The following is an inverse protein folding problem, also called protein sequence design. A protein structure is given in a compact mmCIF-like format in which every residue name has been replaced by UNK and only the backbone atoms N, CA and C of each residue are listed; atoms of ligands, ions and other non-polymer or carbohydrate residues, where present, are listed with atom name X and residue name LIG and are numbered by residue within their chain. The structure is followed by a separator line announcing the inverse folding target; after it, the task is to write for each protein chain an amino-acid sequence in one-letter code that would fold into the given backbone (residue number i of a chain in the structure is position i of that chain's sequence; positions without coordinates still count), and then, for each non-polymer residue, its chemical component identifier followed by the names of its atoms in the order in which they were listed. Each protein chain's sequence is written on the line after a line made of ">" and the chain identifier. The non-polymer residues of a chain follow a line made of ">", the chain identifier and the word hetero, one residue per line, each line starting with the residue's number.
data_IF_818309863253
#
_entry.id   IF_818309863253
#
_cell.length_a   1.000
_cell.length_b   1.000
_cell.length_c   1.000
_cell.angle_alpha   90.00
_cell.angle_beta   90.00
_cell.angle_gamma   90.00
#
_symmetry.space_group_name_H-M   'P 1'
#
loop_
_entity.id
_entity.type
_entity.pdbx_description
1 polymer ?
#
# COMPACT_ATOMS: atom_id res chain seq x y z
N UNK A 1 -9.13 15.95 -2.57
CA UNK A 1 -10.73 15.11 -2.49
C UNK A 1 -10.21 13.86 -2.16
N UNK A 2 -11.54 13.22 -1.57
CA UNK A 2 -11.47 11.85 -1.25
C UNK A 2 -11.02 10.34 -2.84
N UNK A 3 -10.53 9.24 -2.63
CA UNK A 3 -10.35 8.67 -3.63
C UNK A 3 -12.12 7.69 -3.57
N UNK A 4 -12.81 7.77 -4.20
CA UNK A 4 -14.15 6.64 -4.25
C UNK A 4 -14.39 6.08 -5.25
N UNK A 5 -15.02 5.10 -5.39
CA UNK A 5 -15.58 4.39 -6.06
C UNK A 5 -17.10 4.47 -5.88
N UNK A 6 -18.21 4.50 -7.04
CA UNK A 6 -19.54 4.45 -6.90
C UNK A 6 -20.03 3.83 -8.04
N UNK A 7 -20.45 2.75 -7.31
CA UNK A 7 -21.00 1.75 -8.31
C UNK A 7 -20.56 0.76 -9.27
N UNK A 8 -18.72 0.41 -8.89
CA UNK A 8 -17.91 0.21 -9.71
C UNK A 8 -17.93 -1.35 -10.27
N UNK A 9 -18.27 -1.98 -11.54
CA UNK A 9 -17.84 -3.17 -11.76
C UNK A 9 -17.20 -2.82 -13.03
N UNK A 10 -16.08 -3.77 -12.70
CA UNK A 10 -14.99 -4.39 -13.91
C UNK A 10 -15.02 -6.05 -13.96
N UNK A 11 -14.82 -6.02 -15.62
CA UNK A 11 -14.91 -7.40 -15.78
C UNK A 11 -14.32 -7.36 -17.25
N UNK A 12 -13.04 -8.52 -17.16
CA UNK A 12 -12.21 -8.66 -17.95
C UNK A 12 -12.82 -9.62 -18.90
N UNK A 13 -12.33 -8.77 -20.09
CA UNK A 13 -13.05 -9.95 -21.33
C UNK A 13 -14.13 -9.78 -21.89
N UNK A 14 -15.23 -8.76 -21.34
CA UNK A 14 -16.29 -8.57 -21.54
C UNK A 14 -16.76 -8.89 -23.18
N UNK A 15 -17.37 -9.52 -23.05
CA UNK A 15 -18.46 -9.76 -24.45
C UNK A 15 -17.47 -11.00 -24.77
N UNK A 16 -16.52 -11.74 -24.45
CA UNK A 16 -16.35 -13.25 -24.92
C UNK A 16 -16.72 -14.48 -24.06
N UNK A 17 -16.64 -15.28 -24.32
CA UNK A 17 -16.55 -16.66 -23.04
C UNK A 17 -15.63 -16.54 -21.97
N UNK A 18 -15.01 -15.57 -21.68
CA UNK A 18 -14.24 -16.21 -20.75
C UNK A 18 -14.12 -14.71 -20.36
N UNK A 19 -15.15 -14.09 -20.33
CA UNK A 19 -15.74 -12.78 -19.28
C UNK A 19 -15.34 -13.02 -17.86
N UNK A 20 -14.64 -12.68 -17.06
CA UNK A 20 -14.37 -12.85 -15.44
C UNK A 20 -15.05 -11.50 -14.76
N UNK A 21 -15.73 -11.52 -14.19
CA UNK A 21 -16.18 -9.75 -13.38
C UNK A 21 -15.52 -10.19 -12.75
N UNK A 22 -14.16 -9.02 -11.80
CA UNK A 22 -13.44 -8.76 -10.60
C UNK A 22 -13.73 -7.56 -9.77
N UNK A 23 -14.59 -6.61 -9.76
CA UNK A 23 -15.52 -5.91 -9.13
C UNK A 23 -16.79 -5.90 -9.60
N UNK A 24 -17.36 -6.38 -8.58
CA UNK A 24 -18.81 -6.08 -8.15
C UNK A 24 -19.94 -4.90 -7.54
N UNK A 25 -19.93 -4.51 -8.40
CA UNK A 25 -20.65 -3.04 -7.73
C UNK A 25 -20.07 -2.55 -6.41
N UNK A 26 -19.50 -2.02 -6.58
CA UNK A 26 -18.08 -1.82 -5.25
C UNK A 26 -18.37 -0.44 -5.29
N UNK A 27 -18.30 -0.27 -4.20
CA UNK A 27 -18.91 1.24 -3.28
C UNK A 27 -17.65 0.73 -1.86
N UNK A 28 -17.16 2.02 -2.29
CA UNK A 28 -15.76 2.51 -1.45
C UNK A 28 -15.39 3.69 -1.70
N UNK A 29 -14.68 4.07 -0.18
CA UNK A 29 -13.82 6.01 -0.14
C UNK A 29 -12.39 5.49 0.77
N UNK A 30 -11.76 5.97 0.72
CA UNK A 30 -10.35 6.18 1.31
C UNK A 30 -10.05 7.24 1.59
N UNK A 31 -9.71 7.63 3.09
CA UNK A 31 -9.59 8.81 4.13
C UNK A 31 -8.54 9.09 3.45
N UNK A 32 -7.76 10.39 2.65
CA UNK A 32 -6.89 11.38 2.62
C UNK A 32 -5.89 11.58 3.74
N UNK A 33 -5.23 11.55 3.17
CA UNK A 33 -3.83 11.47 4.48
C UNK A 33 -3.62 10.59 5.47
N UNK A 34 -4.31 9.17 5.15
CA UNK A 34 -4.35 7.75 5.95
C UNK A 34 -3.45 6.95 5.26
N UNK A 35 -2.91 5.82 6.08
CA UNK A 35 -2.44 5.06 5.48
C UNK A 35 -3.46 3.53 5.85
N UNK A 36 -3.74 3.16 4.66
CA UNK A 36 -4.82 2.28 4.64
C UNK A 36 -4.45 1.13 3.75
N UNK A 37 -4.25 0.00 4.84
CA UNK A 37 -4.40 -1.59 4.19
C UNK A 37 -5.33 -1.53 3.04
N UNK A 38 -5.36 -2.69 2.27
CA UNK A 38 -6.56 -3.49 1.06
C UNK A 38 -5.77 -5.02 1.79
N UNK A 39 -7.03 -5.63 2.13
CA UNK A 39 -6.89 -6.94 2.63
C UNK A 39 -7.32 -7.82 1.94
N UNK A 40 -7.29 -9.34 1.75
CA UNK A 40 -8.10 -10.31 1.17
C UNK A 40 -7.83 -11.42 0.45
N UNK A 41 -8.36 -12.03 0.30
CA UNK A 41 -7.75 -13.65 -0.61
C UNK A 41 -7.06 -13.31 -1.51
N UNK A 42 -6.37 -14.00 -2.24
CA UNK A 42 -5.92 -14.29 -3.56
C UNK A 42 -7.58 -14.06 -4.41
N UNK A 43 -7.41 -13.34 -5.53
CA UNK A 43 -8.60 -13.77 -6.32
C UNK A 43 -9.32 -12.61 -5.85
N UNK A 44 -9.89 -12.15 -4.89
CA UNK A 44 -10.42 -11.18 -3.86
C UNK A 44 -10.83 -9.62 -4.96
N UNK A 45 -10.47 -9.07 -5.52
CA UNK A 45 -9.79 -7.91 -6.57
C UNK A 45 -9.24 -7.04 -6.55
N UNK A 46 -8.04 -7.13 -5.32
CA UNK A 46 -7.26 -6.21 -4.60
C UNK A 46 -6.77 -5.61 -5.77
N UNK A 47 -5.70 -5.92 -6.80
CA UNK A 47 -5.23 -5.87 -8.04
C UNK A 47 -5.88 -4.98 -8.91
N UNK A 48 -7.09 -4.94 -9.23
CA UNK A 48 -8.03 -4.95 -9.74
C UNK A 48 -8.07 -3.11 -9.38
N UNK A 49 -8.77 -3.35 -7.92
CA UNK A 49 -9.30 -2.76 -7.27
C UNK A 49 -8.35 -1.10 -7.67
N UNK A 50 -6.41 -1.71 -7.55
CA UNK A 50 -5.61 -0.36 -7.10
C UNK A 50 -5.22 -0.14 -8.59
N UNK A 51 -5.43 -0.61 -9.41
CA UNK A 51 -4.99 -0.45 -10.81
C UNK A 51 -6.13 0.57 -11.57
N UNK A 52 -7.24 0.69 -11.20
CA UNK A 52 -8.23 2.24 -11.29
C UNK A 52 -7.89 3.22 -10.64
N UNK A 53 -7.10 2.94 -9.49
CA UNK A 53 -6.56 4.54 -9.21
C UNK A 53 -5.71 5.23 -9.85
N UNK A 54 -4.84 4.73 -10.59
CA UNK A 54 -4.50 5.55 -11.61
C UNK A 54 -4.52 5.49 -13.41
N UNK A 55 -5.93 5.23 -13.35
CA UNK A 55 -6.60 4.64 -14.39
C UNK A 55 -5.42 3.42 -15.55
N UNK A 56 -5.08 2.41 -15.17
CA UNK A 56 -4.53 1.89 -15.55
C UNK A 56 -5.40 0.68 -16.62
N UNK A 57 -6.59 0.62 -15.28
CA UNK A 57 -7.70 -0.15 -15.91
C UNK A 57 -9.01 0.81 -15.42
N UNK A 58 -9.91 0.90 -16.48
CA UNK A 58 -11.37 1.75 -16.50
C UNK A 58 -12.41 1.07 -16.24
N UNK A 59 -13.20 1.27 -15.43
CA UNK A 59 -14.24 0.62 -15.19
C UNK A 59 -15.10 0.60 -16.41
N UNK A 60 -16.01 -0.94 -16.03
CA UNK A 60 -16.96 -1.71 -16.81
C UNK A 60 -18.20 -0.76 -16.51
N UNK A 61 -18.45 -0.46 -15.20
CA UNK A 61 -19.90 0.16 -14.91
C UNK A 61 -19.46 1.16 -13.78
N UNK A 62 -20.19 2.24 -13.57
CA UNK A 62 -20.10 3.09 -12.07
C UNK A 62 -18.50 4.16 -13.36
N UNK A 63 -18.23 4.70 -11.63
CA UNK A 63 -17.32 6.15 -11.61
C UNK A 63 -16.25 5.73 -10.78
N UNK A 64 -15.11 5.89 -10.86
CA UNK A 64 -14.26 6.44 -9.77
C UNK A 64 -13.07 7.49 -9.97
N UNK A 65 -13.75 8.56 -8.91
CA UNK A 65 -13.04 9.34 -8.52
C UNK A 65 -11.82 9.13 -7.88
N UNK A 66 -10.80 10.45 -8.35
CA UNK A 66 -9.18 9.88 -8.03
C UNK A 66 -8.85 11.52 -8.07
N UNK A 67 -8.50 12.22 -6.87
CA UNK A 67 -8.22 13.78 -6.62
C UNK A 67 -9.53 14.61 -7.18
N UNK A 68 -8.96 15.79 -8.20
CA UNK A 68 -10.39 16.48 -9.25
C UNK A 68 -10.49 15.74 -9.96
N UNK A 69 -10.20 14.58 -10.39
CA UNK A 69 -10.87 13.71 -11.74
C UNK A 69 -11.77 12.64 -11.83
N UNK A 70 -12.63 12.86 -12.40
CA UNK A 70 -13.56 11.51 -13.09
C UNK A 70 -13.33 10.60 -13.95
N UNK A 71 -13.31 9.47 -13.71
CA UNK A 71 -13.26 8.40 -14.88
C UNK A 71 -14.12 7.08 -14.70
N UNK A 72 -15.18 7.89 -15.72
CA UNK A 72 -16.51 7.35 -16.03
C UNK A 72 -16.76 5.92 -16.73
N UNK A 73 -17.40 4.60 -16.56
CA UNK A 73 -17.20 4.05 -17.69
C UNK A 73 -17.45 4.28 -19.01
N UNK A 74 -17.19 3.64 -20.22
CA UNK A 74 -17.43 3.92 -21.24
C UNK A 74 -16.65 5.75 -21.66
N UNK A 75 -16.04 6.18 -21.03
CA UNK A 75 -15.92 7.58 -21.67
C UNK A 75 -14.11 7.36 -22.12
N UNK A 76 -13.10 8.29 -22.63
CA UNK A 76 -12.18 8.46 -22.85
C UNK A 76 -11.73 9.49 -21.65
N UNK A 77 -11.14 9.60 -20.57
CA UNK A 77 -11.40 10.04 -19.83
C UNK A 77 -9.67 10.97 -20.11
N UNK A 78 -9.52 12.31 -19.93
CA UNK A 78 -8.83 13.36 -20.28
C UNK A 78 -7.53 13.37 -19.06
N UNK A 79 -6.45 13.71 -19.57
CA UNK A 79 -5.44 14.28 -18.63
C UNK A 79 -4.53 13.18 -17.52
N UNK A 80 -5.15 11.66 -18.31
CA UNK A 80 -4.44 10.20 -17.63
C UNK A 80 -3.25 10.63 -17.25
N UNK A 81 -1.96 11.09 -17.87
CA UNK A 81 -0.82 11.19 -17.96
C UNK A 81 -0.43 12.59 -16.46
N UNK A 82 -1.23 13.22 -16.35
CA UNK A 82 -0.91 13.57 -14.75
C UNK A 82 -1.67 13.30 -13.87
N UNK A 83 -2.72 12.66 -14.00
CA UNK A 83 -3.23 11.65 -12.62
C UNK A 83 -2.06 10.64 -12.58
N UNK A 84 -1.28 9.88 -13.39
CA UNK A 84 -0.36 9.12 -13.27
C UNK A 84 1.08 9.82 -12.67
N UNK A 85 1.19 10.76 -12.53
CA UNK A 85 2.11 11.93 -11.90
C UNK A 85 1.44 11.96 -10.48
N UNK A 86 0.42 12.29 -10.02
CA UNK A 86 -0.01 12.03 -8.84
C UNK A 86 -0.24 11.24 -8.10
N UNK A 87 -0.28 9.61 -8.86
CA UNK A 87 -1.16 8.50 -8.52
C UNK A 87 -0.01 7.68 -8.49
N UNK A 88 1.10 7.61 -7.52
CA UNK A 88 2.55 6.59 -7.75
C UNK A 88 1.75 5.08 -7.69
N UNK A 89 2.22 4.06 -8.25
CA UNK A 89 1.80 2.78 -8.30
C UNK A 89 3.02 1.88 -8.55
N UNK A 90 3.14 1.14 -7.21
CA UNK A 90 4.41 0.57 -6.96
C UNK A 90 3.95 -1.13 -7.24
N UNK A 91 4.07 -1.64 -8.30
CA UNK A 91 3.52 -3.17 -8.40
C UNK A 91 4.41 -3.97 -7.49
N UNK A 92 4.12 -5.28 -7.61
CA UNK A 92 4.82 -6.64 -7.29
C UNK A 92 5.67 -6.80 -7.55
N UNK A 93 7.21 -6.64 -6.97
CA UNK A 93 8.13 -6.62 -7.93
C UNK A 93 8.90 -5.92 -8.66
N UNK A 94 8.73 -4.70 -8.63
CA UNK A 94 8.92 -3.44 -8.82
C UNK A 94 10.43 -3.22 -9.38
N UNK A 95 11.49 -4.34 -9.07
CA UNK A 95 12.48 -4.39 -9.57
C UNK A 95 12.96 -4.62 -10.71
N UNK A 96 11.78 -5.56 -11.60
CA UNK A 96 11.51 -5.99 -13.19
C UNK A 96 11.14 -4.63 -13.80
N UNK A 97 11.24 -3.80 -13.18
CA UNK A 97 10.63 -2.49 -14.29
C UNK A 97 12.27 -1.80 -14.84
N UNK A 98 13.19 -2.06 -13.93
CA UNK A 98 14.25 -1.04 -14.40
C UNK A 98 15.34 -1.52 -15.21
N UNK A 99 15.31 -0.74 -16.47
CA UNK A 99 15.60 -0.68 -18.04
C UNK A 99 16.82 0.35 -18.23
N UNK A 100 17.06 1.63 -17.75
CA UNK A 100 17.90 2.21 -17.66
C UNK A 100 19.51 1.97 -17.96
N UNK A 101 20.38 2.51 -18.12
CA UNK A 101 21.98 2.00 -18.23
C UNK A 101 22.48 2.24 -17.12
N UNK A 102 22.11 3.70 -16.27
CA UNK A 102 22.21 3.67 -15.06
C UNK A 102 21.32 3.99 -14.16
N UNK A 103 21.29 3.94 -12.94
CA UNK A 103 20.27 4.32 -11.77
C UNK A 103 20.00 5.36 -11.52
N UNK A 104 21.02 6.34 -12.13
CA UNK A 104 20.21 8.12 -11.62
C UNK A 104 19.42 8.08 -13.00
N UNK A 105 20.09 7.81 -14.26
CA UNK A 105 19.16 7.56 -15.41
C UNK A 105 17.64 7.35 -15.07
N UNK A 106 17.61 6.33 -14.61
CA UNK A 106 16.43 5.17 -14.37
C UNK A 106 15.42 6.05 -13.54
N UNK A 107 15.84 6.11 -12.36
CA UNK A 107 15.21 7.50 -11.17
C UNK A 107 14.88 8.71 -12.03
N UNK A 108 15.49 9.28 -13.08
CA UNK A 108 15.04 10.52 -13.85
C UNK A 108 13.88 10.51 -14.66
N UNK A 109 13.79 8.92 -14.95
CA UNK A 109 13.40 9.26 -15.96
C UNK A 109 11.43 9.42 -16.13
N UNK A 110 11.03 8.66 -15.08
CA UNK A 110 9.71 9.67 -14.56
C UNK A 110 9.66 10.91 -14.66
N UNK A 111 10.23 11.90 -13.93
CA UNK A 111 10.68 13.34 -14.27
C UNK A 111 10.64 13.96 -15.87
N UNK A 112 11.22 13.28 -16.47
CA UNK A 112 11.57 14.09 -17.60
C UNK A 112 10.32 13.54 -18.68
N UNK A 113 9.65 12.65 -18.49
CA UNK A 113 8.84 12.16 -19.20
C UNK A 113 7.59 12.92 -18.79
N UNK A 114 7.71 13.19 -17.63
CA UNK A 114 5.99 14.47 -17.29
C UNK A 114 7.05 15.55 -17.53
N UNK A 115 7.89 16.21 -17.97
CA UNK A 115 8.22 17.25 -18.37
C UNK A 115 9.13 18.54 -17.67
N UNK A 116 9.67 17.53 -16.54
CA UNK A 116 10.64 18.64 -16.19
C UNK A 116 11.92 18.28 -16.73
N UNK A 117 12.69 19.52 -17.15
CA UNK A 117 14.10 19.65 -17.35
C UNK A 117 14.88 18.56 -16.64
N UNK A 118 16.50 18.21 -17.64
CA UNK A 118 17.12 17.31 -17.48
C UNK A 118 18.00 17.41 -15.79
N UNK A 119 18.09 18.71 -15.76
CA UNK A 119 18.43 19.09 -14.03
C UNK A 119 17.47 18.88 -13.40
N UNK A 120 16.27 19.53 -13.30
CA UNK A 120 15.57 18.85 -12.25
C UNK A 120 14.99 17.83 -12.22
N UNK A 121 14.96 16.67 -13.01
CA UNK A 121 14.37 15.34 -12.91
C UNK A 121 15.76 14.54 -12.26
N UNK A 122 17.56 15.41 -12.72
CA UNK A 122 18.55 14.79 -11.99
C UNK A 122 18.23 15.07 -10.42
N UNK A 123 17.42 16.37 -10.01
CA UNK A 123 17.33 16.73 -8.80
C UNK A 123 16.75 16.18 -7.97
N UNK A 124 15.37 15.75 -8.91
CA UNK A 124 14.28 14.76 -8.28
C UNK A 124 14.56 13.48 -7.67
N UNK A 125 15.49 13.20 -8.98
CA UNK A 125 15.88 11.50 -8.92
C UNK A 125 16.80 11.27 -7.56
N UNK A 126 17.60 12.35 -8.01
CA UNK A 126 19.18 12.20 -6.54
C UNK A 126 18.18 12.71 -4.85
N UNK A 127 16.85 13.40 -4.65
CA UNK A 127 16.37 13.38 -4.09
C UNK A 127 15.80 12.37 -3.48
N UNK A 128 14.71 11.30 -4.19
CA UNK A 128 14.14 9.99 -4.28
C UNK A 128 15.19 9.20 -3.62
N UNK A 129 16.91 9.13 -4.36
CA UNK A 129 17.63 8.24 -4.18
C UNK A 129 18.01 8.09 -2.69
N UNK A 130 17.91 9.34 -2.00
CA UNK A 130 18.34 9.68 -0.90
C UNK A 130 17.30 8.93 0.43
N UNK A 131 15.90 9.30 -0.07
CA UNK A 131 14.84 9.05 0.61
C UNK A 131 14.64 7.99 0.99
N UNK A 132 15.12 6.90 -0.47
CA UNK A 132 15.15 5.54 0.19
C UNK A 132 16.66 4.92 0.68
N UNK A 133 17.15 5.73 1.17
CA UNK A 133 18.58 5.26 1.63
C UNK A 133 19.67 4.80 0.42
N UNK A 134 19.63 4.91 -0.54
CA UNK A 134 20.43 4.81 -1.42
C UNK A 134 21.85 5.30 -1.55
N UNK A 135 22.81 4.31 -2.00
CA UNK A 135 24.52 5.11 -1.39
C UNK A 135 24.76 5.54 -3.02
N UNK A 136 24.80 7.05 -2.59
CA UNK A 136 25.55 7.93 -3.94
C UNK A 136 25.93 7.10 -4.72
N UNK A 137 27.29 6.45 -4.26
CA UNK A 137 28.59 5.92 -5.00
C UNK A 137 28.17 4.84 -6.34
N UNK A 138 26.56 4.55 -5.75
CA UNK A 138 26.35 3.46 -6.67
C UNK A 138 25.20 4.24 -8.13
N UNK A 139 24.98 5.29 -8.11
CA UNK A 139 24.47 6.55 -8.98
C UNK A 139 24.94 6.20 -10.13
N UNK A 140 25.82 5.92 -10.92
CA UNK A 140 26.23 5.66 -12.23
C UNK A 140 26.27 3.96 -12.51
N UNK A 141 26.29 3.01 -11.51
CA UNK A 141 26.03 2.10 -11.60
C UNK A 141 24.82 1.52 -12.84
N UNK A 142 24.93 0.48 -13.57
CA UNK A 142 23.84 -0.10 -14.09
C UNK A 142 22.96 -0.73 -13.32
N UNK A 143 22.06 -0.35 -12.99
CA UNK A 143 20.84 -1.53 -12.53
C UNK A 143 20.86 -3.12 -12.48
N UNK A 144 21.61 -3.38 -13.38
CA UNK A 144 21.95 -4.51 -13.31
C UNK A 144 22.72 -5.47 -12.46
N UNK A 145 23.72 -5.12 -12.24
CA UNK A 145 24.65 -4.74 -11.70
C UNK A 145 24.79 -4.93 -9.47
N UNK A 146 23.06 -4.75 -9.48
CA UNK A 146 23.02 -4.65 -7.90
C UNK A 146 21.90 -5.64 -7.84
N UNK A 147 21.93 -5.33 -6.25
CA UNK A 147 21.50 -6.72 -5.18
C UNK A 147 19.94 -6.56 -5.25
N UNK A 148 18.99 -7.83 -5.56
CA UNK A 148 17.47 -7.40 -5.13
C UNK A 148 17.04 -6.83 -4.27
N UNK A 149 17.13 -6.36 -3.31
CA UNK A 149 16.81 -4.95 -2.29
C UNK A 149 17.25 -3.69 -3.03
N UNK A 150 18.42 -3.70 -3.49
CA UNK A 150 19.02 -2.42 -4.15
C UNK A 150 18.12 -1.60 -5.28
N UNK A 151 18.04 -2.72 -6.51
CA UNK A 151 17.06 -2.70 -7.07
C UNK A 151 15.59 -2.43 -6.90
N UNK A 152 15.11 -2.90 -5.72
CA UNK A 152 13.58 -2.49 -5.23
C UNK A 152 13.42 -1.64 -4.81
N UNK A 153 14.52 -0.98 -4.16
CA UNK A 153 15.26 0.70 -3.61
C UNK A 153 14.94 1.59 -4.66
N UNK A 154 15.74 1.27 -5.69
CA UNK A 154 15.47 1.81 -7.20
C UNK A 154 14.49 2.16 -7.61
N UNK A 155 13.92 1.20 -7.85
CA UNK A 155 12.54 0.98 -8.70
C UNK A 155 11.57 1.66 -7.75
N UNK A 156 11.41 2.01 -6.49
CA UNK A 156 10.48 2.36 -5.41
C UNK A 156 11.05 4.21 -5.96
N UNK A 157 12.40 4.62 -5.66
CA UNK A 157 12.96 5.76 -5.67
C UNK A 157 12.35 6.20 -6.97
N UNK A 158 12.52 5.76 -8.17
CA UNK A 158 11.75 6.04 -9.33
C UNK A 158 10.18 6.62 -9.80
N UNK A 159 9.56 5.87 -8.74
CA UNK A 159 7.88 6.70 -8.29
C UNK A 159 8.00 7.64 -7.50
N UNK A 160 8.50 7.51 -6.79
CA UNK A 160 8.56 8.93 -5.80
C UNK A 160 9.38 9.84 -6.05
N UNK A 161 10.28 9.74 -7.00
CA UNK A 161 10.93 10.85 -7.68
C UNK A 161 9.39 11.39 -8.03
N UNK A 162 8.61 11.43 -8.82
CA UNK A 162 7.34 11.93 -9.01
C UNK A 162 6.99 13.18 -8.08
N UNK A 163 6.96 12.51 -6.65
CA UNK A 163 6.46 13.10 -5.70
C UNK A 163 4.89 13.13 -5.84
N UNK A 164 4.39 12.23 -5.40
CA UNK A 164 2.90 11.74 -5.52
C UNK A 164 2.64 11.83 -4.58
N UNK A 165 1.06 12.40 -4.79
CA UNK A 165 -0.04 12.97 -3.74
C UNK A 165 -0.33 11.64 -3.21
N UNK A 166 -1.13 10.33 -3.84
CA UNK A 166 -1.38 9.27 -3.79
C UNK A 166 -0.39 7.76 -3.84
N UNK A 167 0.47 7.35 -2.84
CA UNK A 167 1.19 6.04 -2.85
C UNK A 167 0.40 5.15 -2.91
N UNK A 168 0.17 4.28 -3.69
CA UNK A 168 -0.26 2.64 -4.01
C UNK A 168 0.86 1.84 -4.04
N UNK A 169 0.71 1.15 -3.34
CA UNK A 169 1.87 -0.49 -2.96
C UNK A 169 1.07 -1.76 -3.01
N UNK A 170 1.46 -2.44 -4.18
CA UNK A 170 1.30 -3.73 -3.89
C UNK A 170 1.94 -4.90 -3.62
N UNK A 171 1.84 -5.22 -2.46
CA UNK A 171 2.64 -6.27 -2.02
C UNK A 171 4.11 -5.92 -1.70
N UNK A 172 4.45 -4.63 -1.01
CA UNK A 172 5.81 -4.17 -1.33
C UNK A 172 7.20 -4.43 -0.89
N UNK A 173 6.84 -5.18 0.06
CA UNK A 173 7.88 -6.27 0.91
C UNK A 173 7.83 -7.54 0.30
N UNK A 174 7.56 -7.92 -0.37
CA UNK A 174 6.91 -9.73 -1.02
C UNK A 174 8.98 -9.80 -1.31
N UNK A 175 9.08 -11.04 -0.44
CA UNK A 175 10.41 -11.14 -0.34
C UNK A 175 11.63 -10.62 -0.20
N UNK A 176 11.55 -9.22 0.55
CA UNK A 176 12.28 -8.57 1.27
C UNK A 176 12.72 -9.98 2.77
N UNK A 177 14.05 -9.63 3.34
CA UNK A 177 14.09 -9.81 4.58
C UNK A 177 13.55 -9.20 5.66
N UNK A 178 13.30 -9.36 6.92
CA UNK A 178 13.24 -8.66 8.20
C UNK A 178 13.40 -7.53 8.46
N UNK A 179 14.61 -6.96 8.05
CA UNK A 179 15.13 -5.64 8.11
C UNK A 179 14.82 -4.84 7.66
N UNK A 180 15.00 -5.29 5.87
CA UNK A 180 14.35 -4.49 4.63
C UNK A 180 12.91 -4.27 4.97
N UNK A 181 12.18 -5.49 5.09
CA UNK A 181 10.85 -5.18 5.72
C UNK A 181 10.28 -3.83 6.83
N UNK A 182 11.17 -3.83 7.17
CA UNK A 182 10.74 -2.91 8.37
C UNK A 182 11.18 -1.26 7.59
N UNK A 183 12.33 -1.33 7.29
CA UNK A 183 12.96 0.01 6.66
C UNK A 183 12.26 0.50 5.97
N UNK A 184 11.29 -0.60 5.15
CA UNK A 184 10.85 0.20 3.79
C UNK A 184 9.21 0.47 4.00
N UNK A 185 8.77 -0.38 5.19
CA UNK A 185 7.52 0.02 5.94
C UNK A 185 7.12 1.54 6.59
N UNK A 186 8.77 1.50 7.15
CA UNK A 186 9.36 2.81 7.51
C UNK A 186 9.23 3.93 6.88
N UNK A 187 9.61 3.68 5.83
CA UNK A 187 9.69 5.13 4.92
C UNK A 187 8.34 5.26 4.70
N UNK A 188 7.73 4.13 3.97
CA UNK A 188 6.19 4.67 3.50
C UNK A 188 4.96 5.12 4.46
N UNK A 189 5.32 5.01 5.56
CA UNK A 189 4.98 5.89 7.21
C UNK A 189 5.31 6.83 7.52
N UNK A 190 6.72 7.35 6.71
CA UNK A 190 7.38 8.39 6.92
C UNK A 190 6.57 9.61 5.73
N UNK A 191 6.32 9.17 4.48
CA UNK A 191 5.79 9.36 3.39
C UNK A 191 3.81 10.13 3.80
N UNK A 192 3.59 9.19 4.54
CA UNK A 192 2.45 9.09 5.12
C UNK A 192 2.23 10.36 5.79
N UNK A 193 3.19 10.46 7.09
CA UNK A 193 3.11 11.80 8.09
C UNK A 193 3.47 12.92 7.47
N UNK A 194 4.41 13.19 6.50
CA UNK A 194 4.17 14.29 5.19
C UNK A 194 3.07 14.28 4.81
N UNK A 195 2.07 14.17 4.16
CA UNK A 195 0.89 14.14 3.76
C UNK A 195 0.40 13.16 2.82
N UNK A 196 1.37 12.77 2.22
CA UNK A 196 1.26 11.36 1.61
C UNK A 196 0.15 10.14 1.73
N UNK A 197 -1.24 10.54 1.20
CA UNK A 197 -1.71 9.20 1.09
C UNK A 197 -1.32 8.15 0.46
N UNK A 198 -1.09 6.58 1.76
CA UNK A 198 -0.88 5.33 1.57
C UNK A 198 -1.36 4.59 1.48
N UNK A 199 -1.87 3.54 -0.14
CA UNK A 199 -3.17 2.75 0.36
C UNK A 199 -1.52 1.08 0.30
N UNK A 200 -1.85 0.18 1.18
CA UNK A 200 -0.68 -0.91 1.15
C UNK A 200 -1.61 -2.26 1.02
N UNK A 201 -1.48 -2.84 -0.45
CA UNK A 201 -2.42 -4.19 -0.53
C UNK A 201 -1.17 -4.69 0.28
N UNK A 202 -1.45 -5.77 1.26
CA UNK A 202 -0.78 -6.77 1.72
C UNK A 202 -1.27 -7.61 2.61
N UNK A 203 -0.71 -8.97 2.47
CA UNK A 203 -1.37 -10.32 3.60
C UNK A 203 -0.83 -10.38 4.73
N UNK A 204 0.15 -9.66 5.06
CA UNK A 204 0.95 -9.19 6.55
C UNK A 204 -0.24 -8.65 7.68
N UNK A 205 -0.50 -9.34 8.51
CA UNK A 205 -1.25 -8.29 9.18
C UNK A 205 -0.57 -8.10 10.48
N UNK A 206 0.99 -8.25 10.74
CA UNK A 206 1.77 -7.79 11.71
C UNK A 206 2.17 -6.33 10.92
N UNK A 207 2.51 -5.95 9.63
CA UNK A 207 2.74 -5.05 9.19
C UNK A 207 1.45 -3.64 9.33
N UNK A 208 0.10 -4.37 8.64
CA UNK A 208 -1.09 -3.94 8.84
C UNK A 208 -1.59 -3.07 10.38
N UNK A 209 -1.35 -4.03 11.10
CA UNK A 209 -1.57 -3.58 12.89
C UNK A 209 -0.06 -2.68 13.05
N UNK A 210 0.71 -2.45 12.84
CA UNK A 210 2.08 -1.53 13.22
C UNK A 210 1.75 -0.17 12.40
N UNK A 211 1.39 -0.40 11.22
CA UNK A 211 1.68 0.32 10.51
C UNK A 211 0.58 1.48 9.72
N UNK A 212 -0.40 0.94 9.54
CA UNK A 212 -1.78 1.86 8.69
C UNK A 212 -2.85 2.17 10.15
N UNK A 213 -3.21 2.56 9.72
CA UNK A 213 -4.34 3.69 10.06
C UNK A 213 -5.60 2.66 10.36
N UNK A 214 -6.07 2.58 9.12
CA UNK A 214 -7.48 1.95 8.47
C UNK A 214 -7.23 0.58 7.62
N UNK A 215 -8.35 -0.43 7.99
CA UNK A 215 -8.43 -1.80 6.99
C UNK A 215 -9.43 -1.63 5.47
N UNK A 216 -9.20 -1.66 4.51
CA UNK A 216 -10.50 -2.78 3.77
C UNK A 216 -10.41 -4.10 3.85
N UNK A 217 -11.22 -4.55 3.98
CA UNK A 217 -11.39 -6.13 3.24
C UNK A 217 -12.21 -6.26 2.06
N UNK A 218 -11.29 -7.06 1.38
CA UNK A 218 -11.89 -7.34 -0.16
C UNK A 218 -12.50 -8.88 0.17
N UNK A 219 -13.44 -9.37 -0.77
CA UNK A 219 -14.24 -10.24 -1.06
C UNK A 219 -14.79 -10.47 -1.80
N UNK A 220 -14.61 -11.22 -2.90
CA UNK A 220 -15.80 -11.86 -4.11
C UNK A 220 -15.49 -10.58 -5.06
N UNK A 221 -14.78 -9.34 -4.90
CA UNK A 221 -14.98 -8.26 -5.89
C UNK A 221 -15.53 -7.02 -5.14
N UNK A 222 -15.71 -7.49 -3.74
CA UNK A 222 -16.49 -6.35 -3.16
C UNK A 222 -15.84 -6.04 -1.89
N UNK A 223 -16.24 -4.68 -1.09
CA UNK A 223 -15.77 -4.24 0.06
C UNK A 223 -16.71 -4.94 1.13
N UNK A 224 -16.22 -6.07 1.86
CA UNK A 224 -16.58 -6.39 3.17
C UNK A 224 -16.65 -5.13 4.42
N UNK A 225 -15.38 -4.79 4.66
CA UNK A 225 -15.67 -4.40 5.44
C UNK A 225 -14.95 -2.99 5.65
N UNK A 226 -14.48 -2.03 6.22
CA UNK A 226 -13.98 -0.41 6.39
C UNK A 226 -14.07 -0.31 7.43
N UNK A 227 -12.41 -0.34 8.40
CA UNK A 227 -12.80 0.54 9.55
C UNK A 227 -11.24 0.63 9.85
N UNK A 228 -10.71 1.35 11.33
CA UNK A 228 -9.96 1.32 11.70
C UNK A 228 -9.07 -0.20 11.94
N UNK A 229 -7.91 0.48 11.79
CA UNK A 229 -6.80 -0.96 12.40
C UNK A 229 -6.96 -1.23 14.20
N UNK A 230 -7.39 -0.18 14.84
CA UNK A 230 -7.81 -0.13 16.26
C UNK A 230 -9.06 -1.12 16.32
N UNK A 231 -9.82 -0.72 15.39
CA UNK A 231 -11.49 -1.56 15.35
C UNK A 231 -11.06 -3.11 15.18
N UNK A 232 -10.50 -2.99 13.91
CA UNK A 232 -10.33 -4.19 13.26
C UNK A 232 -9.19 -5.63 14.05
N UNK A 233 -8.82 -5.27 14.71
CA UNK A 233 -7.66 -5.78 15.59
C UNK A 233 -7.92 -5.73 17.39
N UNK A 234 -8.92 -5.07 17.55
CA UNK A 234 -9.70 -5.07 19.21
C UNK A 234 -9.59 -6.07 19.88
N UNK A 235 -9.91 -7.31 19.40
CA UNK A 235 -10.36 -8.82 19.64
C UNK A 235 -9.79 -9.71 18.37
N UNK A 236 -9.58 -10.46 18.57
CA UNK A 236 -9.13 -11.89 17.09
C UNK A 236 -10.97 -12.12 16.23
N UNK A 237 -11.73 -12.21 16.94
CA UNK A 237 -12.80 -12.32 16.03
C UNK A 237 -13.62 -11.71 15.13
N UNK A 238 -13.13 -10.51 15.00
CA UNK A 238 -13.19 -10.43 13.39
C UNK A 238 -12.44 -10.91 12.26
N UNK A 239 -10.92 -11.39 12.55
CA UNK A 239 -9.78 -11.65 11.92
C UNK A 239 -10.77 -12.95 11.84
N UNK A 240 -10.58 -13.40 12.54
CA UNK A 240 -11.61 -15.23 12.80
C UNK A 240 -12.65 -15.43 12.00
N UNK A 241 -13.48 -14.28 11.76
CA UNK A 241 -14.74 -14.34 10.79
C UNK A 241 -14.31 -14.50 9.41
N UNK A 242 -13.22 -14.02 8.81
CA UNK A 242 -12.70 -13.50 7.39
C UNK A 242 -11.90 -14.68 7.38
N UNK A 243 -11.62 -15.47 8.18
CA UNK A 243 -10.38 -16.46 7.69
C UNK A 243 -9.00 -15.56 7.72
N UNK A 244 -8.61 -14.52 8.63
CA UNK A 244 -7.24 -13.48 8.54
C UNK A 244 -6.65 -14.21 10.21
N UNK A 245 -5.53 -14.99 9.74
CA UNK A 245 -5.08 -14.80 11.16
C UNK A 245 -4.39 -13.52 11.83
N UNK A 246 -4.87 -12.97 13.23
CA UNK A 246 -4.75 -11.78 13.39
C UNK A 246 -2.91 -12.00 13.83
N UNK A 247 -2.39 -10.48 13.91
CA UNK A 247 -0.99 -10.53 14.63
C UNK A 247 -0.65 -10.99 16.07
N UNK A 248 0.20 -11.48 16.11
CA UNK A 248 0.53 -12.62 17.29
C UNK A 248 0.36 -11.68 18.54
N UNK A 249 0.51 -10.33 18.61
CA UNK A 249 0.13 -9.67 19.88
C UNK A 249 -1.21 -9.52 19.97
N UNK A 250 -1.87 -9.43 18.99
CA UNK A 250 -3.25 -9.54 19.61
C UNK A 250 -3.66 -11.26 20.23
N UNK A 251 -3.04 -11.90 19.29
CA UNK A 251 -3.40 -13.60 19.73
C UNK A 251 -2.69 -13.58 21.51
N UNK A 252 -2.00 -13.00 21.53
CA UNK A 252 -1.43 -13.13 23.09
C UNK A 252 -2.22 -12.57 24.30
N UNK A 253 -3.32 -10.89 23.88
CA UNK A 253 -3.87 -10.54 24.24
C UNK A 253 -4.77 -11.21 24.50
N UNK A 254 -5.68 -11.47 23.44
CA UNK A 254 -6.85 -12.61 23.40
C UNK A 254 -6.97 -13.52 24.83
N UNK A 255 -5.33 -15.10 24.20
CA UNK A 255 -5.04 -15.84 25.17
C UNK A 255 -5.01 -15.27 26.81
N UNK A 256 -4.27 -14.10 27.04
CA UNK A 256 -4.43 -13.54 28.10
C UNK A 256 -5.51 -13.04 28.64
N UNK A 257 -6.64 -12.26 28.36
CA UNK A 257 -7.89 -11.81 28.87
C UNK A 257 -8.77 -13.44 29.18
N UNK A 258 -8.81 -14.00 28.40
CA UNK A 258 -9.33 -15.05 28.51
C UNK A 258 -8.71 -16.45 29.87
N UNK A 259 -7.86 -16.07 30.31
CA UNK A 259 -7.12 -16.14 31.75
C UNK A 259 -7.20 -15.16 32.78
N UNK A 260 -8.25 -14.11 32.31
CA UNK A 260 -8.70 -13.31 33.23
C UNK A 260 -7.79 -11.97 33.82
N UNK A 261 -6.81 -11.73 33.42
CA UNK A 261 -5.65 -10.31 32.71
C UNK A 261 -6.46 -9.55 32.30
N UNK A 262 -6.52 -8.41 32.91
CA UNK A 262 -7.03 -7.17 32.57
C UNK A 262 -5.53 -6.74 31.57
N UNK A 263 -6.15 -7.04 30.18
CA UNK A 263 -5.16 -6.07 29.13
C UNK A 263 -6.33 -4.96 28.17
N UNK A 264 -5.28 -3.62 28.54
CA UNK A 264 -5.78 -2.78 27.53
C UNK A 264 -5.33 -2.71 26.20
N UNK A 265 -6.72 -2.25 25.86
CA UNK A 265 -6.78 -2.32 24.31
C UNK A 265 -5.90 -1.53 23.48
N UNK A 266 -5.47 -0.64 23.66
CA UNK A 266 -4.03 0.15 23.35
C UNK A 266 -2.92 0.15 23.27
N UNK A 267 -2.83 -1.69 23.99
CA UNK A 267 -1.30 -2.03 24.25
C UNK A 267 -0.95 -2.47 22.54
N UNK A 268 -0.32 -2.14 22.03
CA UNK A 268 0.58 -2.43 20.57
C UNK A 268 1.87 -2.79 20.45
N UNK A 269 2.68 -3.46 21.83
CA UNK A 269 4.26 -3.76 21.69
C UNK A 269 4.25 -5.37 22.75
N UNK A 270 5.04 -5.63 22.31
CA UNK A 270 5.27 -6.93 23.83
C UNK A 270 6.11 -6.40 24.90
N UNK A 271 6.45 -5.31 24.59
CA UNK A 271 7.02 -4.76 26.29
C UNK A 271 6.10 -4.07 26.89
N UNK A 272 4.77 -3.31 26.29
CA UNK A 272 4.10 -2.52 27.15
C UNK A 272 2.87 -4.17 27.71
N UNK A 273 3.05 -4.62 26.78
CA UNK A 273 2.12 -6.37 27.27
C UNK A 273 2.96 -6.95 28.53
N UNK A 274 4.13 -6.97 28.65
CA UNK A 274 4.91 -7.75 29.71
C UNK A 274 4.98 -7.01 30.89
N UNK A 275 5.19 -5.40 30.56
CA UNK A 275 4.83 -4.82 31.56
C UNK A 275 3.38 -4.66 32.68
N UNK A 276 2.85 -4.69 31.61
CA UNK A 276 1.16 -4.73 31.85
C UNK A 276 0.54 -6.04 32.77
N UNK A 277 0.85 -7.41 32.65
CA UNK A 277 1.41 -8.36 32.94
C UNK A 277 2.12 -8.51 34.42
N UNK A 278 2.90 -8.02 34.46
CA UNK A 278 4.04 -7.85 35.68
C UNK A 278 3.83 -6.76 36.80
N UNK A 279 2.57 -5.91 36.48
CA UNK A 279 2.13 -5.00 37.68
C UNK A 279 1.07 -6.09 38.11
N UNK A 280 0.16 -6.85 37.35
CA UNK A 280 -0.71 -7.61 37.68
C UNK A 280 -0.37 -8.48 38.45
N UNK A 281 0.66 -9.04 38.44
CA UNK A 281 0.75 -10.38 39.07
C UNK A 281 1.59 -10.26 40.48
N UNK A 282 2.69 -8.80 40.65
CA UNK A 282 2.74 -7.74 41.83
C UNK A 282 1.86 -7.86 42.78
N UNK A 283 0.55 -8.04 42.28
CA UNK A 283 -0.15 -7.24 43.32
C UNK A 283 -1.33 -8.53 43.50
N UNK A 284 -1.18 -9.57 43.06
CA UNK A 284 -1.15 -11.13 43.70
C UNK A 284 -0.28 -11.68 44.73
N UNK A 285 0.71 -11.41 44.83
CA UNK A 285 1.62 -11.38 45.39
C UNK A 285 1.81 -10.84 46.77
#
# INVERSE_FOLDING_TARGET
>A
MPIQFEHVTHIYGEGTPMAYTALHDLELSFTEGKMTAIIGQTGSGKSTLVQHLNALLLPTKGTVYVLDRKIEAGSRPKGLKSLRGDVGLVFQFPEYQLFEETVLKDVSFGPKNFGASEEEAIAKAEKALQLVGFDKALYQRSPLELSGGQKRRVAIAGILAMDPKILVLDEPTAGLDPQGTVEMMSLFARLNKIGTTVLVVSHDMEQVFRYCDEVVVMADGKCRLHTSVKEFFRDGSICESLGIVPPAIVQMKDGLKAKGFHIDDDIVDIEALADCIARQVKKHE
#
